data_IF_147952490523
#
_entry.id   IF_147952490523
#
_cell.length_a   1.000
_cell.length_b   1.000
_cell.length_c   1.000
_cell.angle_alpha   90.00
_cell.angle_beta   90.00
_cell.angle_gamma   90.00
#
_symmetry.space_group_name_H-M   'P 1'
#
loop_
_entity.id
_entity.type
_entity.pdbx_description
1 polymer ?
#
# COMPACT_ATOMS: atom_id res chain seq x y z
N UNK A 1 -23.61 17.10 -25.81
CA UNK A 1 -24.45 17.45 -24.68
C UNK A 1 -25.04 16.34 -24.01
N UNK A 2 -24.74 16.85 -22.06
CA UNK A 2 -24.93 15.51 -21.66
C UNK A 2 -26.43 15.27 -21.74
N UNK A 3 -26.56 13.99 -21.28
CA UNK A 3 -28.56 13.85 -21.69
C UNK A 3 -29.52 13.94 -20.32
N UNK A 4 -28.78 14.61 -19.34
CA UNK A 4 -29.16 15.47 -18.14
C UNK A 4 -29.84 16.79 -18.48
N UNK A 5 -29.49 17.65 -19.89
CA UNK A 5 -29.12 18.73 -20.40
C UNK A 5 -28.24 19.96 -19.45
N UNK A 6 -26.88 19.50 -18.52
CA UNK A 6 -26.13 20.20 -17.78
C UNK A 6 -24.74 19.91 -18.47
N UNK A 7 -23.96 20.96 -19.48
CA UNK A 7 -23.06 20.63 -19.89
C UNK A 7 -22.66 19.85 -21.13
N UNK A 8 -21.49 19.28 -21.69
CA UNK A 8 -21.11 18.58 -22.09
C UNK A 8 -20.50 17.34 -22.41
N UNK A 9 -20.25 16.07 -22.70
CA UNK A 9 -19.64 14.81 -21.79
C UNK A 9 -18.01 14.33 -22.89
N UNK A 10 -17.37 14.20 -21.91
CA UNK A 10 -16.29 14.03 -22.00
C UNK A 10 -15.78 12.69 -21.98
N UNK A 11 -14.82 11.53 -22.87
CA UNK A 11 -14.45 10.74 -22.96
C UNK A 11 -13.28 10.32 -22.33
N UNK A 12 -13.11 9.15 -20.56
CA UNK A 12 -12.23 9.12 -20.58
C UNK A 12 -11.49 7.61 -20.37
N UNK A 13 -10.83 7.20 -20.55
CA UNK A 13 -9.56 5.88 -20.02
C UNK A 13 -9.96 5.31 -18.26
N UNK A 14 -10.65 4.12 -18.57
CA UNK A 14 -10.84 3.62 -17.43
C UNK A 14 -10.62 1.97 -17.56
N UNK A 15 -10.18 1.77 -16.43
CA UNK A 15 -10.01 0.26 -15.86
C UNK A 15 -10.71 -0.11 -14.99
N UNK A 16 -12.14 -0.99 -15.69
CA UNK A 16 -13.19 -1.63 -14.76
C UNK A 16 -12.53 -2.77 -13.41
N UNK A 17 -12.73 -2.10 -12.32
CA UNK A 17 -11.96 -3.29 -10.90
C UNK A 17 -13.23 -3.85 -10.49
N UNK A 18 -14.76 -3.23 -10.92
CA UNK A 18 -15.81 -3.92 -9.83
C UNK A 18 -16.95 -3.84 -11.06
N UNK A 19 -18.11 -4.71 -10.54
CA UNK A 19 -19.26 -4.27 -11.47
C UNK A 19 -20.40 -5.13 -10.18
N UNK A 20 -21.58 -4.19 -10.22
CA UNK A 20 -22.52 -4.52 -9.73
C UNK A 20 -23.85 -5.15 -10.39
N UNK A 21 -24.62 -5.85 -10.53
CA UNK A 21 -25.56 -6.05 -11.35
C UNK A 21 -27.05 -6.68 -10.48
N UNK A 22 -28.08 -5.49 -10.93
CA UNK A 22 -29.72 -6.24 -10.51
C UNK A 22 -29.97 -7.64 -11.32
N UNK A 23 -29.83 -8.43 -10.95
CA UNK A 23 -29.70 -10.06 -11.61
C UNK A 23 -31.48 -10.45 -11.97
N UNK A 24 -32.68 -9.52 -10.69
CA UNK A 24 -33.56 -9.62 -10.72
C UNK A 24 -33.89 -10.96 -10.66
N UNK A 25 -35.35 -12.36 -11.30
CA UNK A 25 -35.29 -13.17 -10.69
C UNK A 25 -34.72 -14.20 -12.02
N UNK A 26 -33.96 -13.82 -12.48
CA UNK A 26 -33.23 -14.45 -13.85
C UNK A 26 -32.82 -15.99 -13.46
N UNK A 27 -31.96 -15.96 -12.53
CA UNK A 27 -31.43 -17.22 -12.14
C UNK A 27 -32.49 -17.42 -11.03
N UNK A 28 -32.71 -17.41 -10.58
CA UNK A 28 -33.79 -18.19 -9.61
C UNK A 28 -34.62 -18.43 -9.90
N UNK A 29 -35.49 -17.89 -11.07
CA UNK A 29 -36.56 -18.78 -11.91
C UNK A 29 -36.10 -19.53 -12.41
N UNK A 30 -34.95 -19.87 -13.14
CA UNK A 30 -34.13 -21.00 -14.25
C UNK A 30 -33.75 -22.21 -13.33
N UNK A 31 -33.30 -22.44 -12.06
CA UNK A 31 -33.11 -22.96 -10.78
C UNK A 31 -33.97 -23.40 -9.74
N UNK A 32 -35.62 -22.91 -10.31
CA UNK A 32 -36.44 -22.75 -9.02
C UNK A 32 -36.18 -22.51 -7.59
N UNK A 33 -35.41 -21.88 -7.45
CA UNK A 33 -35.25 -20.89 -5.76
C UNK A 33 -36.05 -20.20 -5.78
N UNK A 34 -36.84 -20.70 -5.01
CA UNK A 34 -38.36 -19.86 -4.14
C UNK A 34 -38.40 -19.88 -2.70
N UNK A 35 -38.68 -18.75 -1.88
CA UNK A 35 -39.60 -18.66 0.00
C UNK A 35 -40.72 -18.41 -0.36
N UNK A 36 -41.26 -18.76 1.03
CA UNK A 36 -42.41 -18.57 1.22
C UNK A 36 -42.57 -16.98 2.10
N UNK A 37 -43.28 -16.31 1.65
CA UNK A 37 -43.41 -15.17 1.79
C UNK A 37 -44.48 -14.89 3.30
N UNK A 38 -44.47 -13.57 3.58
CA UNK A 38 -45.23 -13.59 5.12
C UNK A 38 -46.63 -13.70 5.01
N UNK A 39 -47.18 -14.09 3.41
CA UNK A 39 -48.50 -14.70 4.02
C UNK A 39 -48.30 -16.00 3.51
N UNK A 40 -47.44 -16.97 3.35
CA UNK A 40 -47.15 -18.22 3.19
C UNK A 40 -46.99 -18.37 1.74
N UNK A 41 -47.26 -17.68 0.77
CA UNK A 41 -47.12 -17.69 -0.46
C UNK A 41 -45.75 -17.99 -1.30
N UNK A 42 -45.70 -18.64 -2.38
CA UNK A 42 -44.42 -18.97 -2.72
C UNK A 42 -43.89 -17.75 -3.71
N UNK A 43 -42.61 -17.26 -3.93
CA UNK A 43 -42.22 -16.03 -4.83
C UNK A 43 -40.34 -16.37 -4.91
N UNK A 44 -40.35 -16.26 -6.46
CA UNK A 44 -39.01 -16.62 -6.63
C UNK A 44 -38.06 -15.23 -5.71
N UNK A 45 -36.82 -16.16 -5.60
CA UNK A 45 -35.79 -15.00 -4.92
C UNK A 45 -35.57 -13.58 -5.91
N UNK A 46 -35.31 -12.37 -5.48
CA UNK A 46 -35.20 -11.24 -6.06
C UNK A 46 -33.70 -11.29 -6.01
N UNK A 47 -32.68 -11.59 -6.67
CA UNK A 47 -31.14 -10.92 -6.44
C UNK A 47 -30.57 -10.19 -7.14
N UNK A 48 -29.65 -9.97 -6.57
CA UNK A 48 -28.50 -8.91 -7.26
C UNK A 48 -26.97 -9.60 -6.91
N UNK A 49 -25.99 -9.22 -8.15
CA UNK A 49 -24.57 -9.80 -7.88
C UNK A 49 -23.74 -8.20 -7.95
N UNK A 50 -22.32 -8.80 -6.92
CA UNK A 50 -21.54 -7.77 -6.72
C UNK A 50 -19.89 -8.64 -7.06
N UNK A 51 -19.30 -7.45 -8.18
CA UNK A 51 -17.79 -9.02 -8.44
C UNK A 51 -17.04 -7.67 -8.44
N UNK A 52 -15.69 -7.86 -7.80
CA UNK A 52 -14.33 -7.06 -7.06
C UNK A 52 -13.85 -7.70 -7.95
N UNK A 53 -12.55 -7.34 -8.92
CA UNK A 53 -11.46 -7.90 -9.84
C UNK A 53 -10.35 -8.11 -8.74
N UNK A 54 -9.98 -8.60 -7.48
CA UNK A 54 -8.89 -8.62 -6.67
C UNK A 54 -7.38 -8.39 -7.00
N UNK A 55 -7.41 -9.19 -8.06
CA UNK A 55 -6.14 -9.12 -8.62
C UNK A 55 -6.01 -8.04 -9.57
N UNK A 56 -6.88 -7.69 -9.97
CA UNK A 56 -7.07 -6.51 -11.22
C UNK A 56 -6.93 -5.39 -10.53
N UNK A 57 -7.01 -5.10 -9.11
CA UNK A 57 -6.73 -3.55 -8.25
C UNK A 57 -5.54 -3.64 -8.20
N UNK A 58 -4.70 -5.13 -8.16
CA UNK A 58 -3.37 -4.44 -7.76
C UNK A 58 -2.72 -4.17 -9.13
N UNK A 59 -3.07 -4.56 -10.32
CA UNK A 59 -2.21 -4.08 -11.55
C UNK A 59 -2.77 -2.83 -11.91
N UNK A 60 -4.37 -2.37 -11.57
CA UNK A 60 -4.90 -1.36 -12.01
C UNK A 60 -4.34 0.04 -11.02
N UNK A 61 -3.75 0.06 -9.49
CA UNK A 61 -3.06 0.57 -8.63
C UNK A 61 -2.13 0.49 -9.61
N UNK A 62 -1.21 0.13 -9.53
CA UNK A 62 0.50 0.30 -10.56
C UNK A 62 0.05 0.74 -11.64
N UNK A 63 -0.69 0.70 -12.65
CA UNK A 63 -0.83 1.63 -14.11
C UNK A 63 -0.81 2.83 -13.16
N UNK A 64 -2.00 3.06 -12.39
CA UNK A 64 -2.00 4.68 -11.84
C UNK A 64 -0.84 5.16 -11.03
N UNK A 65 -0.09 4.33 -10.32
CA UNK A 65 1.03 4.78 -9.33
C UNK A 65 2.48 4.20 -9.52
N UNK A 66 2.75 4.93 -10.77
CA UNK A 66 4.27 4.47 -11.11
C UNK A 66 5.45 5.87 -11.82
N UNK A 67 6.76 5.02 -11.54
CA UNK A 67 7.02 6.53 -12.20
C UNK A 67 8.49 5.85 -12.52
N UNK A 68 9.74 5.96 -12.83
CA UNK A 68 10.92 5.35 -13.37
C UNK A 68 11.47 5.09 -12.25
N UNK A 69 11.44 5.03 -11.01
CA UNK A 69 12.32 4.11 -10.12
C UNK A 69 11.32 3.03 -9.67
N UNK A 70 10.08 2.99 -10.09
CA UNK A 70 8.84 1.61 -9.95
C UNK A 70 8.17 1.85 -9.24
N UNK A 71 7.54 0.86 -8.74
CA UNK A 71 6.07 0.74 -8.49
C UNK A 71 5.67 1.91 -7.10
N UNK A 72 4.69 3.09 -6.97
CA UNK A 72 3.88 3.93 -6.29
C UNK A 72 2.59 3.25 -5.54
N UNK A 73 2.49 2.65 -4.74
CA UNK A 73 1.38 1.64 -3.81
C UNK A 73 0.76 2.78 -2.52
N UNK A 74 -0.38 2.94 -2.82
CA UNK A 74 -1.21 3.35 -1.57
C UNK A 74 -0.44 2.68 -0.77
N UNK A 75 -0.76 3.45 0.83
CA UNK A 75 -0.11 2.87 2.09
C UNK A 75 -1.25 1.68 2.38
N UNK A 76 -2.17 1.12 2.77
CA UNK A 76 -3.42 0.17 2.30
C UNK A 76 -2.90 -0.96 1.59
N UNK A 77 -2.41 -0.91 0.49
CA UNK A 77 -1.93 -2.10 -0.26
C UNK A 77 -0.50 -2.41 -0.84
N UNK A 78 0.48 -1.62 -0.32
CA UNK A 78 1.90 -1.50 -0.17
C UNK A 78 2.23 -2.92 0.42
N UNK A 79 3.39 -3.16 -0.22
CA UNK A 79 3.94 -4.66 0.15
C UNK A 79 4.49 -4.41 2.08
N UNK A 80 5.24 -3.21 2.35
CA UNK A 80 5.47 -3.05 3.46
C UNK A 80 4.94 -1.86 3.77
N UNK A 81 5.05 -1.02 5.22
CA UNK A 81 4.97 0.24 5.76
C UNK A 81 6.53 1.09 5.17
N UNK A 82 6.80 0.55 6.03
CA UNK A 82 8.49 0.89 6.02
C UNK A 82 9.26 -0.15 5.28
N UNK A 83 10.63 0.28 4.72
CA UNK A 83 11.82 -0.09 5.32
C UNK A 83 13.20 0.27 5.61
N UNK A 84 14.04 -0.71 6.33
CA UNK A 84 15.23 -0.29 7.13
C UNK A 84 15.72 -0.19 5.87
N UNK A 85 16.80 0.46 5.68
CA UNK A 85 18.29 0.17 5.13
C UNK A 85 19.41 0.56 5.86
N UNK A 86 20.30 -0.15 6.39
CA UNK A 86 21.36 -0.38 7.27
C UNK A 86 22.87 -0.39 6.06
N UNK A 87 23.07 0.51 6.82
CA UNK A 87 24.74 0.77 5.66
C UNK A 87 25.68 0.04 6.09
N UNK A 88 26.11 -1.09 5.73
CA UNK A 88 27.02 -1.47 6.29
C UNK A 88 26.84 -2.83 7.89
N UNK A 89 25.20 -3.50 7.35
CA UNK A 89 24.74 -4.11 7.96
C UNK A 89 25.90 -5.24 9.07
N UNK A 90 26.36 -5.76 8.57
CA UNK A 90 27.48 -7.24 8.29
C UNK A 90 28.99 -6.51 9.17
N UNK A 91 29.18 -5.26 8.84
CA UNK A 91 30.59 -4.95 9.25
C UNK A 91 30.77 -3.72 10.18
N UNK A 92 29.59 -3.29 10.70
CA UNK A 92 29.19 -2.34 11.52
C UNK A 92 28.46 -2.67 13.00
N UNK A 93 28.76 -3.28 13.94
CA UNK A 93 27.79 -3.63 15.14
C UNK A 93 27.19 -2.43 15.14
N UNK A 94 27.58 -1.52 15.44
CA UNK A 94 26.59 0.10 15.74
C UNK A 94 25.51 -0.01 14.81
N UNK A 95 25.67 -0.05 13.27
CA UNK A 95 24.95 0.09 12.80
C UNK A 95 23.68 -0.87 12.78
N UNK A 96 24.10 -2.28 13.29
CA UNK A 96 23.45 -3.51 13.05
C UNK A 96 22.33 -3.58 14.76
N UNK A 97 22.98 -3.09 15.25
CA UNK A 97 22.64 -3.18 16.87
C UNK A 97 21.29 -1.71 16.44
N UNK A 98 21.56 -0.64 16.00
CA UNK A 98 20.52 0.28 15.66
C UNK A 98 19.66 0.10 14.94
N UNK A 99 19.62 -1.06 13.55
CA UNK A 99 18.62 -1.19 12.94
C UNK A 99 18.39 -2.36 13.35
N UNK A 100 18.51 -3.16 14.35
CA UNK A 100 17.70 -4.80 14.90
C UNK A 100 16.73 -3.65 15.84
N UNK A 101 17.37 -2.66 16.95
CA UNK A 101 16.54 -1.89 17.70
C UNK A 101 15.22 -1.12 16.95
N UNK A 102 15.60 -0.49 16.09
CA UNK A 102 14.78 0.22 15.00
C UNK A 102 13.44 -0.81 14.47
N UNK A 103 13.77 -2.00 13.83
CA UNK A 103 13.13 -2.81 13.27
C UNK A 103 12.27 -3.44 14.78
N UNK A 104 12.34 -3.58 15.97
CA UNK A 104 11.96 -4.55 16.99
C UNK A 104 10.94 -3.35 17.40
N UNK A 105 11.69 -2.02 17.56
CA UNK A 105 10.51 -1.02 17.62
C UNK A 105 9.34 -0.63 17.18
N UNK A 106 9.62 -0.15 15.91
CA UNK A 106 8.57 -0.37 14.88
C UNK A 106 7.52 -1.45 14.71
N UNK A 107 8.05 -2.84 15.12
CA UNK A 107 7.25 -3.96 15.11
C UNK A 107 6.64 -3.76 16.36
N UNK A 108 7.27 -3.44 17.51
CA UNK A 108 6.54 -3.10 18.86
C UNK A 108 5.03 -2.27 18.77
N UNK A 109 5.74 -1.14 17.62
CA UNK A 109 4.35 -0.38 17.45
C UNK A 109 3.59 -0.74 16.73
N UNK A 110 3.54 -1.67 15.89
CA UNK A 110 2.50 -2.29 14.85
C UNK A 110 2.69 -2.17 13.53
N UNK A 111 3.49 -0.97 13.27
CA UNK A 111 4.17 -1.03 11.73
C UNK A 111 4.60 -2.27 11.07
N UNK A 112 4.72 -2.56 9.67
CA UNK A 112 4.83 -3.27 8.64
C UNK A 112 5.93 -3.08 8.39
N UNK A 113 6.89 -3.37 8.64
CA UNK A 113 8.31 -3.33 8.43
C UNK A 113 8.86 -4.44 7.94
N UNK A 114 9.97 -3.60 6.87
CA UNK A 114 10.94 -5.09 6.63
C UNK A 114 12.82 -4.26 6.55
N UNK A 115 13.55 -5.16 7.07
CA UNK A 115 15.00 -5.02 7.22
C UNK A 115 15.20 -5.57 6.11
N UNK A 116 16.58 -4.39 5.03
CA UNK A 116 16.94 -5.10 4.31
C UNK A 116 18.77 -5.48 4.89
N UNK A 117 18.81 -6.58 5.66
CA UNK A 117 19.44 -7.16 5.88
C UNK A 117 20.52 -8.17 5.13
N UNK A 118 20.77 -7.97 3.86
CA UNK A 118 21.58 -8.04 3.13
C UNK A 118 22.81 -7.75 2.66
N UNK A 119 23.99 -8.62 1.96
CA UNK A 119 25.20 -8.04 2.38
C UNK A 119 25.52 -7.53 1.01
N UNK A 120 24.79 -6.13 0.69
CA UNK A 120 24.76 -5.69 -0.61
C UNK A 120 24.80 -4.14 -1.12
N UNK A 121 25.06 -4.01 -1.76
CA UNK A 121 25.64 -2.17 -2.03
C UNK A 121 24.66 -1.20 -1.78
N UNK A 122 24.63 -0.39 -0.91
CA UNK A 122 23.68 0.64 -0.82
C UNK A 122 22.25 0.93 -1.70
N UNK A 123 23.17 1.58 -3.09
CA UNK A 123 22.91 1.85 -4.27
C UNK A 123 21.24 0.52 -4.79
N UNK A 124 21.83 -0.64 -4.93
CA UNK A 124 20.78 -1.37 -5.14
C UNK A 124 20.05 -1.73 -4.22
N UNK A 125 20.11 -1.83 -2.81
CA UNK A 125 19.10 -1.64 -1.73
C UNK A 125 17.98 -0.59 -1.84
N UNK A 126 18.97 0.34 -2.28
CA UNK A 126 17.51 1.54 -2.34
C UNK A 126 16.63 1.41 -3.84
N UNK A 127 17.10 0.99 -4.61
CA UNK A 127 16.59 0.63 -6.22
C UNK A 127 15.88 -0.30 -5.46
N UNK A 128 15.77 -1.55 -5.25
CA UNK A 128 15.50 -2.51 -4.96
C UNK A 128 13.80 -2.03 -3.89
N UNK A 129 14.45 -1.31 -3.18
CA UNK A 129 13.21 -1.11 -2.03
C UNK A 129 12.33 0.08 -2.84
N UNK A 130 13.03 0.72 -3.47
CA UNK A 130 12.16 2.00 -4.47
C UNK A 130 11.29 0.94 -5.90
N UNK A 131 11.67 0.50 -6.20
CA UNK A 131 10.68 -0.50 -6.93
C UNK A 131 9.66 -1.53 -7.07
N UNK A 132 10.16 -1.73 -5.60
CA UNK A 132 8.67 -2.30 -4.85
C UNK A 132 7.70 -1.71 -4.00
N UNK A 133 8.09 -0.77 -4.03
CA UNK A 133 6.53 0.72 -3.77
C UNK A 133 6.67 0.86 -2.78
N UNK A 134 7.34 0.39 -1.78
CA UNK A 134 7.25 1.02 0.13
C UNK A 134 7.54 1.99 0.03
N UNK A 135 6.03 2.91 1.00
CA UNK A 135 6.07 4.29 1.12
C UNK A 135 7.30 4.98 1.74
N UNK A 136 8.08 4.39 2.80
CA UNK A 136 8.49 4.88 3.70
C UNK A 136 9.94 4.05 3.96
N UNK A 137 10.93 5.06 3.92
CA UNK A 137 12.76 4.71 3.75
C UNK A 137 13.10 5.23 5.05
N UNK A 138 13.86 4.44 5.89
CA UNK A 138 14.94 4.71 6.57
C UNK A 138 16.37 4.31 6.60
N UNK A 139 17.28 5.45 5.89
CA UNK A 139 18.42 4.60 5.99
C UNK A 139 19.53 4.95 7.42
N UNK A 140 20.26 3.77 7.44
CA UNK A 140 20.90 4.01 8.64
C UNK A 140 22.45 3.84 8.49
N UNK A 141 23.18 4.60 8.89
CA UNK A 141 24.54 4.75 8.60
C UNK A 141 25.72 5.23 10.30
N UNK A 142 26.59 4.94 9.76
CA UNK A 142 27.81 5.17 10.97
C UNK A 142 27.93 6.53 11.06
N UNK A 143 27.82 7.68 10.16
CA UNK A 143 27.96 8.86 10.12
C UNK A 143 26.57 9.71 11.03
N UNK A 144 25.69 8.89 10.71
CA UNK A 144 24.42 9.56 11.01
C UNK A 144 24.41 9.08 12.92
N UNK A 145 24.73 7.76 13.13
CA UNK A 145 24.63 6.97 14.56
C UNK A 145 25.64 8.01 15.38
N UNK A 146 26.83 8.74 14.78
CA UNK A 146 27.86 9.57 15.74
C UNK A 146 27.09 10.85 16.11
N UNK A 147 26.03 10.86 15.43
CA UNK A 147 25.02 12.21 15.65
C UNK A 147 23.78 12.14 15.75
N UNK A 148 23.61 10.49 16.63
CA UNK A 148 22.36 10.87 16.78
C UNK A 148 20.76 10.52 15.92
N UNK A 149 21.32 10.34 14.79
CA UNK A 149 20.50 10.69 13.36
C UNK A 149 20.48 9.28 12.54
N UNK A 150 19.32 9.51 11.50
CA UNK A 150 19.06 8.29 10.67
C UNK A 150 18.23 9.08 9.46
N UNK A 151 18.73 8.56 8.24
CA UNK A 151 18.18 9.45 7.20
C UNK A 151 16.90 9.08 6.67
N UNK A 152 15.55 10.00 6.99
CA UNK A 152 14.03 9.22 6.41
C UNK A 152 13.75 9.98 5.00
N UNK A 153 13.13 9.63 4.36
CA UNK A 153 12.30 9.74 2.18
C UNK A 153 11.23 8.75 2.35
N UNK A 154 10.31 9.41 2.52
CA UNK A 154 9.20 8.76 1.67
C UNK A 154 9.35 8.92 0.08
N UNK A 155 8.46 7.55 -0.37
CA UNK A 155 8.70 7.19 -1.77
C UNK A 155 8.68 7.97 -3.18
N UNK A 156 7.67 9.36 -2.73
CA UNK A 156 7.51 10.30 -3.71
C UNK A 156 8.29 11.63 -3.09
N UNK A 157 8.99 11.55 -2.05
CA UNK A 157 9.72 13.22 -1.89
C UNK A 157 10.96 12.86 -2.55
N UNK A 158 11.24 14.38 -3.21
CA UNK A 158 12.57 14.25 -3.91
C UNK A 158 13.77 14.29 -2.99
N UNK A 159 13.57 14.71 -2.05
CA UNK A 159 14.99 14.78 -0.95
C UNK A 159 14.82 13.57 0.15
N UNK A 160 15.67 13.47 1.01
CA UNK A 160 15.71 12.73 2.10
C UNK A 160 15.90 14.22 3.00
N UNK A 161 15.50 13.43 4.58
CA UNK A 161 15.56 14.54 5.54
C UNK A 161 16.28 13.54 6.95
N UNK A 162 17.03 14.33 7.61
CA UNK A 162 17.72 13.86 8.58
C UNK A 162 16.80 14.10 9.68
N UNK A 163 16.47 12.88 11.03
CA UNK A 163 15.88 13.20 11.90
C UNK A 163 16.60 12.35 13.41
N UNK A 164 16.43 12.73 14.47
CA UNK A 164 16.73 12.09 14.85
C UNK A 164 16.72 10.78 15.29
N UNK A 165 16.82 9.62 15.85
CA UNK A 165 16.57 8.28 15.88
C UNK A 165 15.28 8.05 16.91
N UNK A 166 15.79 8.75 18.02
CA UNK A 166 14.12 8.56 18.89
C UNK A 166 12.97 9.19 18.10
N UNK A 167 12.97 10.14 17.04
CA UNK A 167 12.21 10.70 16.33
C UNK A 167 11.04 9.75 15.11
N UNK A 168 12.06 8.99 14.75
CA UNK A 168 11.86 8.14 13.50
C UNK A 168 10.06 7.09 14.05
N UNK A 169 10.04 6.53 14.86
CA UNK A 169 8.54 6.23 15.48
C UNK A 169 7.53 6.78 15.14
N UNK A 170 7.47 7.85 15.99
CA UNK A 170 7.05 9.00 15.85
C UNK A 170 6.51 9.41 14.94
N UNK A 171 7.49 9.82 13.91
CA UNK A 171 7.25 10.45 12.82
C UNK A 171 6.73 9.54 11.33
N UNK A 172 7.26 8.06 11.25
CA UNK A 172 6.12 6.93 10.83
C UNK A 172 4.70 7.11 11.04
N UNK A 173 4.78 6.72 12.64
CA UNK A 173 2.94 6.96 12.77
C UNK A 173 2.85 7.73 12.47
N UNK A 174 2.77 9.54 12.60
CA UNK A 174 1.95 10.50 12.18
C UNK A 174 2.23 10.54 10.71
N UNK A 175 2.96 9.65 9.71
CA UNK A 175 2.65 9.98 8.27
C UNK A 175 1.66 8.72 8.15
N UNK A 176 1.56 7.52 9.04
CA UNK A 176 0.42 6.51 8.18
C UNK A 176 -0.89 6.78 9.11
N UNK A 177 -1.07 7.61 9.94
CA UNK A 177 -2.26 8.14 10.28
C UNK A 177 -3.10 9.29 9.16
N UNK A 178 -1.93 9.81 8.79
CA UNK A 178 -2.55 11.26 7.88
C UNK A 178 -3.17 10.53 6.65
N UNK A 179 -3.01 9.46 6.42
CA UNK A 179 -3.72 8.00 5.16
C UNK A 179 -4.94 7.84 4.91
#
# INVERSE_FOLDING_TARGET
PSPDGNGELEICRGIEVGHIFQLRQKYAQALNCAYLDETGKSQIMEMGCYGIGVSRIVGSAIEQGNDEKGIVLPAAIAPFEVCIVPMGYHKSDAVKTAADQLYADLKAAGVDVILDDRNERPGVMFADMELIGIPHRVVIGERGLKEGQVEYKGRLDAEATLLLQSEIVSNIKGKLCAG
#
